data_IF_304726459326
#
_entry.id   IF_304726459326
#
_cell.length_a   1.000
_cell.length_b   1.000
_cell.length_c   1.000
_cell.angle_alpha   90.00
_cell.angle_beta   90.00
_cell.angle_gamma   90.00
#
_symmetry.space_group_name_H-M   'P 1'
#
loop_
_entity.id
_entity.type
_entity.pdbx_description
1 polymer ?
#
# COMPACT_ATOMS: atom_id res chain seq x y z
N UNK A 1 -2.85 17.73 -11.34
CA UNK A 1 -3.23 16.45 -11.31
C UNK A 1 -4.30 15.60 -10.34
N UNK A 2 -5.14 14.58 -11.08
CA UNK A 2 -6.24 14.81 -10.29
C UNK A 2 -5.49 13.04 -9.03
N UNK A 3 -5.75 13.39 -8.03
CA UNK A 3 -5.41 12.47 -6.99
C UNK A 3 -6.33 11.07 -7.27
N UNK A 4 -5.35 10.01 -7.22
CA UNK A 4 -6.20 8.76 -7.00
C UNK A 4 -6.26 7.94 -6.05
N UNK A 5 -6.49 8.12 -4.85
CA UNK A 5 -6.59 7.52 -3.64
C UNK A 5 -7.78 6.02 -3.71
N UNK A 6 -6.87 5.14 -2.95
CA UNK A 6 -7.63 4.10 -2.95
C UNK A 6 -7.82 3.73 -1.54
N UNK A 7 -9.16 3.09 -0.82
CA UNK A 7 -9.50 2.78 0.53
C UNK A 7 -9.71 1.57 1.08
N UNK A 8 -9.18 1.16 1.34
CA UNK A 8 -9.62 -0.26 2.57
C UNK A 8 -9.82 -0.45 3.54
N UNK A 9 -10.84 -1.33 4.06
CA UNK A 9 -10.62 -1.21 5.65
C UNK A 9 -10.85 -2.96 6.52
N UNK A 10 -10.32 -2.83 7.13
CA UNK A 10 -10.62 -4.20 7.75
C UNK A 10 -10.81 -4.01 9.28
N UNK A 11 -11.72 -5.00 9.95
CA UNK A 11 -11.91 -4.71 11.00
C UNK A 11 -11.43 -5.95 11.68
N UNK A 12 -10.34 -5.86 13.10
CA UNK A 12 -9.66 -6.54 13.38
C UNK A 12 -10.05 -7.56 14.05
N UNK A 13 -9.98 -8.67 14.08
CA UNK A 13 -10.71 -9.83 14.91
C UNK A 13 -9.46 -10.57 15.68
N UNK A 14 -10.11 -11.78 16.21
CA UNK A 14 -9.46 -12.37 17.15
C UNK A 14 -7.93 -12.91 16.69
N UNK A 15 -8.63 -13.68 15.03
CA UNK A 15 -7.55 -14.08 14.69
C UNK A 15 -6.12 -13.49 14.11
N UNK A 16 -6.51 -12.11 14.17
CA UNK A 16 -5.45 -11.02 13.40
C UNK A 16 -4.52 -10.89 14.48
N UNK A 17 -4.82 -10.88 15.49
CA UNK A 17 -4.23 -10.59 17.42
C UNK A 17 -2.37 -11.34 17.32
N UNK A 18 -1.79 -10.73 17.97
CA UNK A 18 -0.38 -11.33 18.60
C UNK A 18 -0.42 -11.53 20.03
N UNK A 19 0.38 -11.76 20.48
CA UNK A 19 0.84 -12.21 21.63
C UNK A 19 -0.09 -11.59 22.95
N UNK A 20 -0.36 -9.80 22.60
CA UNK A 20 -0.01 -8.82 22.89
C UNK A 20 -1.47 -8.50 23.38
N UNK A 21 -2.40 -9.60 22.36
CA UNK A 21 -4.07 -8.91 22.40
C UNK A 21 -3.97 -7.55 20.87
N UNK A 22 -3.11 -7.33 20.60
CA UNK A 22 -3.16 -6.41 19.33
C UNK A 22 -2.61 -6.59 17.71
N UNK A 23 -3.46 -6.21 17.30
CA UNK A 23 -3.27 -6.65 15.77
C UNK A 23 -1.45 -7.00 15.28
N UNK A 24 -1.40 -8.17 14.93
CA UNK A 24 -0.06 -8.54 14.45
C UNK A 24 0.42 -8.09 13.67
N UNK A 25 1.36 -7.94 13.46
CA UNK A 25 2.67 -6.69 12.14
C UNK A 25 2.39 -7.75 10.86
N UNK A 26 2.92 -9.01 10.89
CA UNK A 26 2.52 -9.87 10.15
C UNK A 26 1.21 -9.33 9.02
N UNK A 27 0.38 -9.58 9.77
CA UNK A 27 -1.17 -8.99 9.29
C UNK A 27 -0.83 -7.47 8.95
N UNK A 28 -1.01 -7.09 9.44
CA UNK A 28 -1.02 -5.65 9.11
C UNK A 28 -0.12 -5.00 8.07
N UNK A 29 0.79 -5.82 7.36
CA UNK A 29 1.76 -6.17 6.41
C UNK A 29 1.39 -6.59 5.15
N UNK A 30 0.33 -7.57 5.63
CA UNK A 30 -0.16 -8.02 4.53
C UNK A 30 -0.96 -7.15 3.69
N UNK A 31 -1.92 -6.73 4.39
CA UNK A 31 -3.30 -5.29 4.56
C UNK A 31 -2.42 -4.42 3.72
N UNK A 32 -1.16 -3.82 3.92
CA UNK A 32 -0.42 -2.85 4.17
C UNK A 32 0.04 -3.13 2.62
N UNK A 33 0.56 -3.99 2.10
CA UNK A 33 1.18 -4.78 1.00
C UNK A 33 0.16 -4.83 -0.33
N UNK A 34 -0.84 -5.16 -0.03
CA UNK A 34 -2.31 -5.01 -0.51
C UNK A 34 -2.58 -3.74 -1.18
N UNK A 35 -2.96 -2.44 -0.08
CA UNK A 35 -3.30 -1.41 -0.22
C UNK A 35 -2.46 -0.82 -1.32
N UNK A 36 -0.90 -0.46 -1.25
CA UNK A 36 -0.16 -0.54 -2.01
C UNK A 36 -0.39 -1.02 -3.65
N UNK A 37 -0.53 -2.08 -3.47
CA UNK A 37 -0.68 -2.80 -4.76
C UNK A 37 -2.12 -2.36 -5.65
N UNK A 38 -3.16 -2.08 -4.74
CA UNK A 38 -4.30 -1.73 -5.24
C UNK A 38 -4.22 -0.56 -5.49
N UNK A 39 -3.02 0.69 -5.26
CA UNK A 39 -3.01 2.07 -5.47
C UNK A 39 -2.30 1.82 -7.06
N UNK A 40 -1.60 1.25 -7.08
CA UNK A 40 -0.29 0.81 -8.21
C UNK A 40 -1.35 0.29 -9.36
N UNK A 41 -2.67 -0.54 -8.96
CA UNK A 41 -3.59 -0.94 -9.90
C UNK A 41 -4.60 -0.40 -10.56
N UNK A 42 -4.41 0.90 -10.05
CA UNK A 42 -5.45 2.30 -10.89
C UNK A 42 -4.67 2.23 -11.84
N UNK A 43 -3.25 2.23 -12.07
CA UNK A 43 -2.39 3.09 -13.14
C UNK A 43 -2.16 1.74 -14.31
N UNK A 44 -1.85 0.88 -13.89
CA UNK A 44 -1.34 -0.35 -14.52
C UNK A 44 -1.93 -1.74 -14.25
N UNK A 45 -2.23 -2.54 -15.01
CA UNK A 45 -2.87 -3.80 -15.23
C UNK A 45 -2.20 -4.69 -14.09
N UNK A 46 -3.35 -5.73 -12.95
CA UNK A 46 -2.41 -5.72 -11.91
C UNK A 46 -1.14 -7.24 -12.66
N UNK A 47 -1.43 -8.03 -13.91
CA UNK A 47 -0.56 -8.87 -14.15
C UNK A 47 0.63 -8.53 -14.24
N UNK A 48 0.96 -6.94 -14.65
CA UNK A 48 1.88 -6.45 -15.47
C UNK A 48 2.54 -5.49 -13.75
N UNK A 49 2.47 -5.67 -12.46
CA UNK A 49 2.99 -5.20 -11.32
C UNK A 49 3.46 -6.43 -10.98
N UNK A 50 4.94 -5.75 -10.46
CA UNK A 50 5.56 -6.52 -9.33
C UNK A 50 6.19 -5.92 -8.18
N UNK A 51 6.00 -6.03 -6.62
CA UNK A 51 6.71 -5.65 -6.01
C UNK A 51 8.14 -5.61 -5.76
N UNK A 52 8.58 -4.39 -5.64
CA UNK A 52 10.45 -4.67 -5.54
C UNK A 52 10.96 -3.77 -3.92
N UNK A 53 10.67 -3.69 -3.84
CA UNK A 53 11.01 -2.87 -2.31
C UNK A 53 9.59 -2.61 -1.76
N UNK A 54 10.15 -2.50 -0.13
CA UNK A 54 9.26 -1.70 0.91
C UNK A 54 10.19 -0.70 1.39
N UNK A 55 9.96 0.08 0.77
CA UNK A 55 10.76 1.52 0.72
C UNK A 55 10.63 1.54 2.61
N UNK A 56 9.53 1.60 3.30
CA UNK A 56 9.80 1.94 4.87
C UNK A 56 8.00 1.41 5.47
N UNK A 57 8.05 0.85 6.67
CA UNK A 57 6.74 0.63 7.27
C UNK A 57 6.72 0.76 8.60
N UNK A 58 6.63 1.81 9.21
CA UNK A 58 6.28 2.46 10.52
C UNK A 58 5.27 1.96 11.36
N UNK A 59 5.09 1.38 12.71
CA UNK A 59 4.06 1.08 13.20
C UNK A 59 4.29 2.02 14.23
N UNK A 60 2.86 2.89 14.17
CA UNK A 60 3.35 4.06 15.58
C UNK A 60 2.05 3.90 16.77
N UNK A 61 1.28 3.18 16.63
CA UNK A 61 0.52 2.54 17.46
C UNK A 61 -0.51 1.53 17.29
N UNK A 62 -0.38 0.49 18.25
CA UNK A 62 -1.00 -1.06 18.44
C UNK A 62 -2.38 -0.02 18.33
N UNK A 63 -2.74 -1.20 17.49
CA UNK A 63 -4.33 -1.67 17.15
C UNK A 63 -5.19 -2.79 17.93
N UNK A 64 -6.20 -2.37 18.28
CA UNK A 64 -6.90 -3.24 19.19
C UNK A 64 -8.08 -4.32 18.77
N UNK A 65 -8.31 -5.26 19.04
CA UNK A 65 -9.48 -6.14 18.59
C UNK A 65 -10.72 -4.90 18.50
N UNK A 66 -11.24 -5.40 17.36
CA UNK A 66 -12.81 -4.88 17.36
C UNK A 66 -12.61 -3.18 16.66
N UNK A 67 -11.14 -2.95 16.32
CA UNK A 67 -11.07 -1.59 15.86
C UNK A 67 -11.29 -2.14 14.10
N UNK A 68 -11.34 -0.92 13.35
CA UNK A 68 -11.55 -0.86 12.31
C UNK A 68 -10.36 -0.16 11.68
N UNK A 69 -9.55 -0.65 10.75
CA UNK A 69 -8.11 0.25 10.07
C UNK A 69 -8.27 0.40 9.45
N UNK A 70 -8.49 1.67 8.74
CA UNK A 70 -8.57 2.22 7.57
C UNK A 70 -7.44 2.30 7.11
N UNK A 71 -6.44 2.30 5.10
CA UNK A 71 -5.62 1.93 5.15
C UNK A 71 -6.01 3.13 3.66
N UNK A 72 -5.57 4.28 3.32
CA UNK A 72 -5.26 5.12 2.54
C UNK A 72 -4.34 4.96 1.43
N UNK A 73 -4.27 4.74 0.43
CA UNK A 73 -3.17 4.47 -0.43
C UNK A 73 -2.96 5.40 -2.29
N UNK A 74 -1.88 5.75 -2.12
CA UNK A 74 -1.81 6.43 -4.02
C UNK A 74 -0.43 6.48 -4.59
N UNK A 75 -0.32 6.74 -5.56
CA UNK A 75 0.73 6.63 -6.22
C UNK A 75 1.37 7.93 -5.98
N UNK A 76 2.61 7.96 -5.69
CA UNK A 76 2.97 9.52 -5.22
C UNK A 76 4.05 10.32 -6.39
N UNK A 77 4.92 8.52 -6.84
CA UNK A 77 6.12 9.05 -7.74
C UNK A 77 6.28 8.23 -8.35
N UNK A 78 6.32 8.40 -9.96
CA UNK A 78 6.50 7.64 -11.16
C UNK A 78 7.85 7.87 -11.67
N UNK A 79 8.62 6.58 -12.02
CA UNK A 79 10.14 6.82 -12.74
C UNK A 79 9.24 6.47 -13.96
N UNK A 80 10.40 5.72 -14.87
CA UNK A 80 9.97 5.39 -16.62
C UNK A 80 8.94 4.20 -16.33
N UNK A 81 9.90 3.05 -15.05
CA UNK A 81 9.43 1.61 -15.22
C UNK A 81 8.48 1.60 -13.84
N UNK A 82 8.95 2.52 -12.56
CA UNK A 82 8.11 2.27 -11.71
C UNK A 82 7.33 3.29 -10.82
N UNK A 83 7.08 2.72 -9.66
CA UNK A 83 5.42 3.38 -9.18
C UNK A 83 6.03 2.89 -7.74
N UNK A 84 6.22 4.47 -6.98
CA UNK A 84 5.61 4.73 -5.53
C UNK A 84 4.63 4.76 -5.01
N UNK A 85 4.28 3.83 -4.28
CA UNK A 85 2.56 3.86 -3.47
C UNK A 85 3.19 4.35 -2.28
N UNK A 86 2.25 5.48 -1.57
CA UNK A 86 2.31 5.80 -0.15
C UNK A 86 0.68 5.19 0.61
N UNK A 87 1.31 4.73 1.80
CA UNK A 87 -0.14 3.78 2.46
C UNK A 87 0.11 4.79 3.64
N UNK A 88 -0.90 5.07 4.13
CA UNK A 88 -1.26 5.13 5.57
C UNK A 88 -2.55 4.58 6.19
N UNK A 89 -2.70 3.94 7.39
CA UNK A 89 -3.39 3.12 8.36
C UNK A 89 -3.74 3.75 9.16
N UNK A 90 -4.86 4.14 9.53
CA UNK A 90 -5.48 4.71 10.82
C UNK A 90 -6.80 3.85 11.71
N UNK A 91 -6.82 4.28 13.02
CA UNK A 91 -7.63 3.58 13.62
C UNK A 91 -8.69 4.40 14.91
N UNK A 92 -9.70 4.91 14.18
CA UNK A 92 -10.45 5.94 15.25
C UNK A 92 -9.90 7.26 15.30
N UNK A 93 -9.15 7.49 13.88
CA UNK A 93 -8.68 8.57 13.50
C UNK A 93 -7.12 9.15 14.09
N UNK A 94 -6.60 8.59 14.55
CA UNK A 94 -5.61 8.07 14.72
C UNK A 94 -4.58 7.52 13.77
N UNK A 95 -3.05 7.80 13.62
CA UNK A 95 -2.58 6.94 12.33
C UNK A 95 -1.67 6.19 13.11
N UNK A 96 -1.82 4.92 12.58
CA UNK A 96 -1.08 3.39 13.40
C UNK A 96 0.20 2.90 12.55
N UNK A 97 -0.25 2.84 11.34
CA UNK A 97 1.03 2.71 10.31
C UNK A 97 1.46 3.33 8.97
N UNK A 98 2.51 3.62 8.60
CA UNK A 98 2.86 4.49 7.23
C UNK A 98 3.90 3.54 6.65
N UNK A 99 3.94 4.16 5.46
CA UNK A 99 4.99 3.87 4.55
C UNK A 99 4.80 3.76 3.18
N UNK A 100 5.95 3.37 2.47
CA UNK A 100 5.81 3.35 1.09
C UNK A 100 6.79 2.32 0.38
N UNK A 101 5.93 1.85 -0.86
CA UNK A 101 6.49 0.76 -1.79
C UNK A 101 6.60 1.19 -3.40
N UNK A 102 7.63 0.25 -3.45
CA UNK A 102 8.47 0.34 -4.79
C UNK A 102 7.73 -0.64 -5.45
N UNK A 103 6.78 -0.42 -6.60
CA UNK A 103 6.38 -1.24 -7.84
C UNK A 103 7.01 -1.17 -9.45
N UNK A 104 7.42 -1.95 -9.91
CA UNK A 104 7.65 -1.99 -11.13
C UNK A 104 6.37 -2.30 -12.00
N UNK A 105 6.71 -1.79 -13.23
CA UNK A 105 6.06 -2.04 -14.70
C UNK A 105 6.48 -3.24 -15.18
N UNK A 106 5.99 -4.39 -15.59
CA UNK A 106 6.59 -5.53 -16.10
C UNK A 106 5.61 -6.19 -16.85
N UNK A 107 6.61 -6.43 -18.20
CA UNK A 107 6.19 -7.39 -19.66
C UNK A 107 5.42 -8.73 -19.12
N UNK A 108 4.78 -9.63 -20.28
CA UNK A 108 5.01 -10.90 -20.04
C UNK A 108 5.70 -11.63 -19.48
N UNK A 109 6.77 -11.47 -20.18
CA UNK A 109 8.40 -12.33 -19.33
C UNK A 109 8.72 -11.58 -18.09
N UNK A 110 8.07 -10.62 -17.63
CA UNK A 110 8.58 -10.28 -16.21
C UNK A 110 9.72 -9.46 -16.47
N UNK A 111 9.92 -8.31 -17.45
CA UNK A 111 11.23 -7.51 -17.64
C UNK A 111 10.27 -6.23 -17.40
N UNK A 112 11.20 -5.51 -16.90
CA UNK A 112 10.99 -3.71 -16.61
C UNK A 112 10.62 -3.36 -18.53
N UNK A 113 8.76 -2.64 -17.73
CA UNK A 113 8.30 -2.09 -19.15
C UNK A 113 7.39 -0.50 -18.82
N UNK A 114 8.28 0.50 -19.50
CA UNK A 114 7.59 2.02 -18.86
C UNK A 114 6.21 1.64 -19.53
N UNK A 115 5.38 2.43 -18.20
CA UNK A 115 4.04 2.05 -17.88
C UNK A 115 2.99 3.79 -18.89
N UNK A 116 4.01 4.62 -18.98
CA UNK A 116 3.65 6.05 -19.59
C UNK A 116 2.74 7.21 -18.78
N UNK A 117 3.36 6.68 -17.49
CA UNK A 117 2.48 7.92 -16.78
C UNK A 117 2.95 8.47 -15.88
N UNK A 118 4.39 8.40 -15.90
CA UNK A 118 5.21 9.53 -14.98
C UNK A 118 4.80 10.62 -15.54
N UNK A 119 4.63 11.86 -16.83
CA UNK A 119 4.34 12.35 -16.97
C UNK A 119 2.86 13.44 -16.21
N UNK A 120 1.85 12.75 -16.14
CA UNK A 120 0.97 12.70 -15.43
C UNK A 120 1.08 12.93 -14.13
N UNK A 121 1.92 12.15 -13.14
CA UNK A 121 2.70 12.72 -11.75
C UNK A 121 3.26 13.99 -11.47
N UNK A 122 3.54 14.08 -12.86
CA UNK A 122 4.39 15.42 -12.38
C UNK A 122 3.39 16.76 -12.53
N UNK A 123 2.28 16.82 -12.88
CA UNK A 123 1.47 18.23 -13.20
C UNK A 123 1.41 18.65 -11.72
#
# INVERSE_FOLDING_TARGET
MESRKVTTQHLVKGEDLNHHGTLFAGRAAEWFVEAGFLAAAVWVPTENIVLVKINSMTFSRPVKRGAVLRLESEVVRAGRTSLEARIEGSAGGDVSLEGSITFVSVDAEGKPMPHGISALLQM
#
